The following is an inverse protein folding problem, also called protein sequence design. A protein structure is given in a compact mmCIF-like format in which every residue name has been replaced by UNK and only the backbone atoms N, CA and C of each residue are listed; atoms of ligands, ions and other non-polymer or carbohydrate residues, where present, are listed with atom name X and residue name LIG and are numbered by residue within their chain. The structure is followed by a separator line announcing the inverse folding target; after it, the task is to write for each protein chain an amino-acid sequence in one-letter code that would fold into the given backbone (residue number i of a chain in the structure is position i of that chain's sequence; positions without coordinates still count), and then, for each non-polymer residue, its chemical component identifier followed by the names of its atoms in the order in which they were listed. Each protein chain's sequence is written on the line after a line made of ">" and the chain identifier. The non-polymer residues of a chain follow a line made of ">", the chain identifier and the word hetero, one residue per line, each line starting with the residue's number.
data_IF_631223731766
#
_entry.id   IF_631223731766
#
_cell.length_a   1.000
_cell.length_b   1.000
_cell.length_c   1.000
_cell.angle_alpha   90.00
_cell.angle_beta   90.00
_cell.angle_gamma   90.00
#
_symmetry.space_group_name_H-M   'P 1'
#
loop_
_entity.id
_entity.type
_entity.pdbx_description
1 polymer ?
#
# COMPACT_ATOMS: atom_id res chain seq x y z
N UNK A 1 12.67 8.34 -24.78
CA UNK A 1 12.88 6.76 -24.66
C UNK A 1 13.01 5.81 -25.79
N UNK A 2 13.72 5.17 -26.59
CA UNK A 2 13.90 4.39 -27.78
C UNK A 2 12.09 3.42 -28.01
N UNK A 3 11.48 3.40 -28.29
CA UNK A 3 10.11 2.84 -29.18
C UNK A 3 10.33 1.19 -28.41
N UNK A 4 11.65 0.88 -28.56
CA UNK A 4 12.04 -0.96 -28.26
C UNK A 4 12.30 -0.80 -26.92
N UNK A 5 12.38 0.38 -26.16
CA UNK A 5 12.92 -0.05 -24.47
C UNK A 5 11.08 0.28 -24.26
N UNK A 6 10.13 0.97 -24.70
CA UNK A 6 9.06 1.21 -23.98
C UNK A 6 8.22 -0.24 -24.16
N UNK A 7 7.92 -1.05 -25.11
CA UNK A 7 7.88 -2.21 -25.18
C UNK A 7 8.25 -3.21 -24.38
N UNK A 8 9.94 -3.30 -24.09
CA UNK A 8 10.21 -4.06 -23.54
C UNK A 8 9.50 -3.82 -21.80
N UNK A 9 9.49 -2.77 -21.84
CA UNK A 9 9.23 -2.30 -19.95
C UNK A 9 7.65 -2.93 -19.97
N UNK A 10 6.48 -2.40 -20.73
CA UNK A 10 4.90 -2.72 -20.88
C UNK A 10 5.44 -4.51 -20.80
N UNK A 11 5.62 -4.82 -21.79
CA UNK A 11 5.82 -6.35 -21.49
C UNK A 11 6.26 -7.31 -20.27
N UNK A 12 7.69 -6.56 -19.68
CA UNK A 12 7.56 -6.88 -18.11
C UNK A 12 6.99 -6.88 -16.92
N UNK A 13 6.18 -5.12 -17.23
CA UNK A 13 5.08 -4.96 -16.66
C UNK A 13 3.81 -5.96 -16.41
N UNK A 14 3.47 -6.38 -17.36
CA UNK A 14 2.15 -7.14 -17.46
C UNK A 14 2.88 -8.70 -16.81
N UNK A 15 3.70 -9.02 -17.19
CA UNK A 15 4.29 -10.25 -16.55
C UNK A 15 4.48 -10.23 -15.41
N UNK A 16 5.01 -9.35 -14.57
CA UNK A 16 5.04 -8.78 -12.95
C UNK A 16 4.21 -8.69 -12.81
N UNK A 17 3.25 -8.05 -13.16
CA UNK A 17 1.86 -8.01 -12.35
C UNK A 17 0.92 -9.68 -12.52
N UNK A 18 1.39 -10.14 -13.79
CA UNK A 18 0.18 -11.42 -13.66
C UNK A 18 0.92 -12.04 -12.70
N UNK A 19 2.04 -12.35 -12.42
CA UNK A 19 2.90 -13.02 -11.63
C UNK A 19 2.71 -13.14 -10.07
N UNK A 20 2.59 -11.73 -9.51
CA UNK A 20 2.73 -10.82 -8.26
C UNK A 20 1.12 -11.23 -7.90
N UNK A 21 0.30 -10.81 -8.87
CA UNK A 21 -1.54 -11.01 -8.32
C UNK A 21 -1.99 -12.31 -8.26
N UNK A 22 -1.13 -13.25 -9.22
CA UNK A 22 -1.18 -15.24 -8.89
C UNK A 22 -0.62 -15.16 -7.24
N UNK A 23 0.91 -15.00 -6.88
CA UNK A 23 1.36 -15.17 -5.69
C UNK A 23 0.38 -14.86 -4.82
N UNK A 24 0.30 -13.15 -4.85
CA UNK A 24 -0.63 -12.62 -3.75
C UNK A 24 -2.11 -13.08 -3.95
N UNK A 25 -2.80 -13.75 -4.56
CA UNK A 25 -4.08 -14.45 -4.32
C UNK A 25 -4.17 -15.50 -4.17
N UNK A 26 -2.98 -15.99 -3.88
CA UNK A 26 -2.39 -17.32 -3.22
C UNK A 26 -2.01 -17.51 -2.00
N UNK A 27 -1.96 -15.99 -1.37
CA UNK A 27 -1.43 -15.42 0.19
C UNK A 27 -2.49 -14.59 0.40
N UNK A 28 -3.63 -14.25 0.25
CA UNK A 28 -4.50 -13.11 0.48
C UNK A 28 -4.94 -12.94 1.88
N UNK A 29 -5.46 -14.79 2.45
CA UNK A 29 -5.90 -14.90 3.80
C UNK A 29 -4.41 -15.44 4.79
N UNK A 30 -3.06 -15.62 4.38
CA UNK A 30 -2.38 -15.52 5.39
C UNK A 30 -1.53 -14.54 5.43
N UNK A 31 -1.84 -13.57 4.69
CA UNK A 31 -0.95 -12.38 4.47
C UNK A 31 -1.63 -11.26 5.31
N UNK A 32 -3.08 -11.14 5.12
CA UNK A 32 -3.89 -10.14 6.28
C UNK A 32 -3.63 -11.06 7.52
N UNK A 33 -4.00 -11.80 7.67
CA UNK A 33 -3.78 -12.73 8.88
C UNK A 33 -2.49 -12.59 9.79
N UNK A 34 -1.21 -12.59 8.79
CA UNK A 34 -0.08 -11.84 9.47
C UNK A 34 -0.09 -10.31 9.66
N UNK A 35 -0.91 -9.58 9.37
CA UNK A 35 -0.94 -8.11 9.86
C UNK A 35 -1.90 -7.98 10.27
N UNK A 36 -3.12 -8.76 11.11
CA UNK A 36 -3.72 -8.70 11.81
C UNK A 36 -3.43 -7.89 12.98
N UNK A 37 -2.33 -8.48 14.17
CA UNK A 37 -1.75 -7.47 15.15
C UNK A 37 -1.35 -6.45 14.89
N UNK A 38 -0.86 -5.36 13.98
CA UNK A 38 -0.70 -4.40 13.11
C UNK A 38 -2.07 -3.61 13.54
N UNK A 39 -2.93 -4.20 12.55
CA UNK A 39 -4.09 -3.47 12.71
C UNK A 39 -4.66 -3.36 13.87
N UNK A 40 -5.01 -3.96 14.89
CA UNK A 40 -5.49 -4.17 15.69
C UNK A 40 -5.14 -2.89 16.24
N UNK A 41 -3.79 -2.97 16.58
CA UNK A 41 -3.31 -1.89 16.99
C UNK A 41 -3.26 -0.73 17.14
N UNK A 42 -3.33 -0.13 15.83
CA UNK A 42 -3.85 0.82 14.50
C UNK A 42 -4.76 1.12 14.89
N UNK A 43 -6.16 1.10 15.17
CA UNK A 43 -7.29 0.76 15.46
C UNK A 43 -7.68 1.41 17.05
N UNK A 44 -6.93 0.27 17.97
CA UNK A 44 -6.54 0.94 18.94
C UNK A 44 -6.11 2.62 19.56
N UNK A 45 -4.87 2.63 18.63
CA UNK A 45 -4.70 4.15 18.91
C UNK A 45 -5.31 5.11 18.06
N UNK A 46 -5.67 4.66 17.13
CA UNK A 46 -6.31 5.86 16.09
C UNK A 46 -7.89 6.05 15.97
N UNK A 47 -8.21 5.14 17.48
CA UNK A 47 -9.83 5.57 17.93
C UNK A 47 -10.14 5.10 19.19
N UNK A 48 -9.39 5.27 20.33
CA UNK A 48 -9.31 5.34 22.01
C UNK A 48 -10.89 5.59 22.45
N UNK A 49 -11.62 6.00 21.63
CA UNK A 49 -13.12 5.91 22.32
C UNK A 49 -13.95 4.78 21.80
N UNK A 50 -13.64 3.83 20.79
CA UNK A 50 -13.74 2.49 20.98
C UNK A 50 -13.13 1.10 21.57
N UNK A 51 -13.97 0.64 21.96
CA UNK A 51 -13.10 -0.96 22.36
C UNK A 51 -12.84 -1.94 21.07
N UNK A 52 -12.13 -2.73 20.93
CA UNK A 52 -12.06 -3.32 20.19
C UNK A 52 -12.40 -5.06 20.08
N UNK A 53 -13.63 -5.49 20.07
CA UNK A 53 -13.77 -6.55 20.48
C UNK A 53 -13.18 -7.91 20.18
N UNK A 54 -13.71 -7.52 18.21
CA UNK A 54 -12.78 -8.57 17.44
C UNK A 54 -12.33 -8.10 15.98
N UNK A 55 -11.12 -8.45 15.86
CA UNK A 55 -10.74 -8.13 14.12
C UNK A 55 -10.42 -9.39 13.64
N UNK A 56 -11.09 -10.21 13.15
CA UNK A 56 -11.55 -11.32 12.01
C UNK A 56 -11.54 -11.33 10.46
N UNK A 57 -10.25 -12.18 10.00
CA UNK A 57 -10.81 -12.45 8.42
C UNK A 57 -11.86 -13.82 8.94
N UNK A 58 -13.05 -13.37 8.10
CA UNK A 58 -13.75 -14.53 7.43
C UNK A 58 -14.29 -14.54 5.74
N UNK A 59 -15.03 -15.87 5.77
CA UNK A 59 -15.35 -15.88 4.13
C UNK A 59 -16.83 -15.40 4.16
N UNK A 60 -16.96 -14.69 3.96
CA UNK A 60 -18.26 -13.93 3.59
C UNK A 60 -19.05 -14.01 1.86
N UNK A 61 -19.82 -15.01 1.80
CA UNK A 61 -20.40 -15.03 -0.13
C UNK A 61 -19.50 -15.45 -1.22
N UNK A 62 -18.47 -16.55 -0.31
CA UNK A 62 -16.94 -16.28 -1.42
C UNK A 62 -15.94 -15.63 -1.42
N UNK A 63 -16.41 -14.59 -0.46
CA UNK A 63 -14.96 -13.14 -0.47
C UNK A 63 -14.64 -13.52 0.48
N UNK A 64 -12.89 -13.41 1.05
CA UNK A 64 -12.41 -13.56 2.85
C UNK A 64 -12.62 -11.55 2.18
N UNK A 65 -13.18 -11.66 3.49
CA UNK A 65 -13.18 -10.52 3.87
C UNK A 65 -12.50 -9.90 5.69
N UNK A 66 -11.90 -8.85 6.07
CA UNK A 66 -11.65 -7.92 7.15
C UNK A 66 -12.78 -7.43 7.97
N UNK A 67 -12.96 -7.90 8.94
CA UNK A 67 -14.69 -7.78 10.02
C UNK A 67 -14.10 -7.23 11.25
N UNK A 68 -14.07 -6.03 11.60
CA UNK A 68 -13.70 -5.55 12.99
C UNK A 68 -15.11 -5.05 13.92
N UNK A 69 -15.10 -5.85 14.77
CA UNK A 69 -15.93 -5.71 15.82
C UNK A 69 -15.76 -4.47 17.08
N UNK A 70 -16.59 -3.70 17.03
CA UNK A 70 -16.10 -2.54 17.49
C UNK A 70 -17.52 -2.31 18.35
N UNK A 71 -17.17 -1.52 19.79
CA UNK A 71 -18.25 -0.67 20.91
C UNK A 71 -17.30 0.26 21.71
N UNK A 72 -18.25 1.24 21.70
CA UNK A 72 -17.96 2.27 23.13
C UNK A 72 -17.85 2.00 23.84
N UNK A 73 -16.66 2.51 24.67
CA UNK A 73 -15.75 1.90 25.66
C UNK A 73 -16.65 2.61 26.61
N UNK A 74 -17.06 4.23 26.32
CA UNK A 74 -17.67 5.08 27.58
C UNK A 74 -18.97 5.68 26.86
N UNK A 75 -19.38 5.97 27.73
CA UNK A 75 -20.81 7.15 27.03
C UNK A 75 -19.86 8.48 26.45
N UNK A 76 -20.78 8.59 24.92
CA UNK A 76 -20.11 9.56 24.32
C UNK A 76 -21.69 10.48 24.15
N UNK A 77 -21.37 11.58 23.37
CA UNK A 77 -21.75 12.74 22.60
C UNK A 77 -21.19 13.49 21.27
N UNK A 78 -22.03 12.12 20.58
CA UNK A 78 -21.70 12.76 19.02
C UNK A 78 -22.81 13.70 18.67
N UNK A 79 -22.69 14.93 18.08
CA UNK A 79 -23.69 15.98 17.27
C UNK A 79 -25.01 16.27 18.13
N UNK A 80 -24.73 16.25 19.83
CA UNK A 80 -26.15 16.09 20.93
C UNK A 80 -26.69 14.86 20.98
N UNK A 81 -26.45 13.89 20.32
CA UNK A 81 -27.24 12.41 20.57
C UNK A 81 -26.29 11.48 21.15
N UNK A 82 -26.78 11.28 22.81
CA UNK A 82 -25.81 10.46 23.87
C UNK A 82 -25.70 9.04 23.24
N UNK A 83 -24.77 8.54 22.90
CA UNK A 83 -24.77 6.99 22.60
C UNK A 83 -24.56 6.00 23.93
N UNK A 84 -24.74 4.79 24.61
CA UNK A 84 -24.50 4.58 25.73
C UNK A 84 -23.32 3.82 25.43
N UNK A 85 -22.55 3.68 26.40
CA UNK A 85 -21.27 2.64 26.76
C UNK A 85 -21.50 1.30 26.00
N UNK A 86 -21.71 0.10 25.69
CA UNK A 86 -21.54 -1.02 25.29
C UNK A 86 -22.30 -0.66 23.62
N UNK A 87 -22.71 0.11 23.15
CA UNK A 87 -23.56 0.37 21.83
C UNK A 87 -22.23 -0.18 20.92
N UNK A 88 -22.60 -1.21 19.87
CA UNK A 88 -21.45 -2.12 19.17
C UNK A 88 -21.91 -1.42 17.77
N UNK A 89 -20.89 -1.74 16.86
CA UNK A 89 -21.04 -1.84 15.82
C UNK A 89 -19.77 -2.57 14.92
N UNK A 90 -20.59 -3.40 13.79
CA UNK A 90 -19.70 -4.39 12.80
C UNK A 90 -19.80 -3.73 11.68
N UNK A 91 -18.20 -3.62 11.07
CA UNK A 91 -17.85 -3.43 9.82
C UNK A 91 -17.22 -4.13 8.79
N UNK A 92 -17.46 -4.24 7.55
CA UNK A 92 -16.30 -5.02 7.19
C UNK A 92 -15.64 -4.41 5.84
N UNK A 93 -14.60 -4.90 5.32
CA UNK A 93 -14.14 -4.46 3.82
C UNK A 93 -13.48 -6.06 3.79
N UNK A 94 -13.24 -5.98 1.88
CA UNK A 94 -12.48 -7.20 1.56
C UNK A 94 -11.07 -7.08 1.67
N UNK A 95 -10.74 -8.58 1.87
CA UNK A 95 -9.34 -8.77 2.11
C UNK A 95 -7.96 -8.92 0.93
N UNK A 96 -8.73 -8.83 -0.48
CA UNK A 96 -8.09 -8.35 -1.51
C UNK A 96 -7.63 -6.93 -1.82
N UNK A 97 -8.35 -6.04 -0.90
CA UNK A 97 -7.76 -4.60 -0.61
C UNK A 97 -6.48 -3.66 -0.39
N UNK A 98 -6.01 -5.41 0.97
CA UNK A 98 -4.91 -5.27 1.18
C UNK A 98 -3.54 -5.41 0.32
N UNK A 99 -4.19 -6.37 -1.01
CA UNK A 99 -3.24 -6.85 -1.74
C UNK A 99 -3.15 -6.15 -2.86
N UNK A 100 -3.02 -5.11 -3.39
CA UNK A 100 -3.61 -4.01 -4.61
C UNK A 100 -1.85 -3.44 -3.78
N UNK A 101 -1.38 -2.59 -2.67
CA UNK A 101 -0.03 -2.16 -2.25
C UNK A 101 1.20 -3.36 -3.05
N UNK A 102 1.16 -4.80 -2.71
CA UNK A 102 2.15 -4.91 -2.68
C UNK A 102 2.24 -5.74 -4.08
N UNK A 103 1.26 -6.24 -4.40
CA UNK A 103 0.87 -5.95 -6.81
C UNK A 103 1.71 -5.00 -7.07
N UNK A 104 0.75 -4.04 -6.52
CA UNK A 104 1.68 -2.20 -7.42
C UNK A 104 2.93 -2.53 -7.21
N UNK A 105 3.23 -2.09 -6.09
CA UNK A 105 4.83 -1.80 -5.57
C UNK A 105 5.95 -2.70 -6.20
N UNK A 106 5.84 -3.84 -6.24
CA UNK A 106 6.23 -5.05 -6.38
C UNK A 106 6.19 -5.26 -8.01
N UNK A 107 5.22 -5.22 -8.59
CA UNK A 107 5.24 -5.42 -10.12
C UNK A 107 6.04 -4.09 -10.97
N UNK A 108 5.96 -2.92 -10.45
CA UNK A 108 6.65 -1.59 -10.95
C UNK A 108 7.92 -2.24 -10.80
N UNK A 109 8.44 -1.74 -9.59
CA UNK A 109 9.93 -2.71 -9.09
C UNK A 109 10.39 -3.39 -10.59
N UNK A 110 9.51 -4.95 -10.29
CA UNK A 110 10.38 -5.50 -10.74
C UNK A 110 10.88 -5.23 -12.33
N UNK A 111 9.14 -4.76 -13.09
CA UNK A 111 9.52 -4.47 -14.28
C UNK A 111 10.57 -3.55 -14.71
N UNK A 112 11.34 -2.42 -13.90
CA UNK A 112 11.82 -1.31 -13.87
C UNK A 112 13.29 -1.84 -14.76
N UNK A 113 13.36 -0.97 -16.43
CA UNK A 113 14.46 -1.15 -16.76
C UNK A 113 15.13 -0.40 -16.47
N UNK A 114 17.38 -1.56 -15.97
CA UNK A 114 17.85 -0.27 -15.94
C UNK A 114 18.68 -0.67 -13.79
N UNK A 115 17.47 -1.34 -13.40
CA UNK A 115 18.26 -1.72 -12.14
C UNK A 115 19.20 -2.92 -12.24
N UNK A 116 20.11 -3.51 -11.69
CA UNK A 116 20.88 -4.07 -11.41
C UNK A 116 20.29 -5.50 -10.47
N UNK A 117 20.80 -6.61 -10.26
CA UNK A 117 20.52 -7.58 -9.43
C UNK A 117 20.52 -7.46 -7.88
N UNK A 118 21.19 -6.43 -7.66
CA UNK A 118 21.62 -6.29 -6.36
C UNK A 118 20.44 -5.04 -5.80
N UNK A 119 20.79 -4.14 -6.43
CA UNK A 119 19.31 -3.22 -6.56
C UNK A 119 18.33 -3.37 -6.61
N UNK A 120 17.68 -4.45 -7.17
CA UNK A 120 16.37 -5.07 -7.04
C UNK A 120 16.47 -6.22 -6.04
N UNK A 121 17.05 -6.30 -5.75
CA UNK A 121 17.01 -7.46 -3.70
C UNK A 121 16.62 -6.25 -3.23
N UNK A 122 18.09 -5.43 -3.00
CA UNK A 122 17.44 -3.97 -1.88
C UNK A 122 16.01 -3.43 -2.25
N UNK A 123 15.57 -2.79 -3.74
CA UNK A 123 14.61 -2.25 -3.66
C UNK A 123 13.56 -3.43 -2.87
N UNK A 124 12.66 -4.88 -3.54
CA UNK A 124 12.18 -5.62 -2.65
C UNK A 124 12.22 -5.38 -1.37
N UNK A 125 13.28 -5.69 -0.80
CA UNK A 125 13.11 -5.37 0.55
C UNK A 125 12.50 -3.99 1.69
N UNK A 126 13.01 -3.10 0.73
CA UNK A 126 12.46 -1.37 0.82
C UNK A 126 10.82 -1.42 0.51
N UNK A 127 10.72 -2.19 -0.39
CA UNK A 127 9.29 -2.22 -1.06
C UNK A 127 8.46 -2.88 0.12
N UNK A 128 8.89 -4.31 0.60
CA UNK A 128 8.32 -4.98 1.42
C UNK A 128 7.83 -3.77 2.83
N UNK A 129 9.28 -3.17 3.15
CA UNK A 129 8.96 -2.03 4.11
C UNK A 129 7.69 -0.84 4.01
N UNK A 130 8.05 -0.28 2.95
CA UNK A 130 6.52 0.20 2.33
C UNK A 130 5.50 -0.06 2.17
N UNK A 131 5.51 -1.24 1.82
CA UNK A 131 4.41 -2.40 1.64
C UNK A 131 3.68 -2.03 3.48
N UNK A 132 4.16 -2.35 4.42
CA UNK A 132 3.85 -2.63 5.72
C UNK A 132 3.31 -0.88 6.48
N UNK A 133 3.92 -0.04 5.85
CA UNK A 133 3.88 1.52 6.14
C UNK A 133 2.43 1.41 5.39
N UNK A 134 2.18 1.52 4.15
CA UNK A 134 0.74 1.95 3.41
C UNK A 134 -0.51 1.14 4.27
N UNK A 135 -0.02 -0.23 4.47
CA UNK A 135 -1.00 -1.21 5.60
C UNK A 135 -1.36 -0.55 6.65
N UNK A 136 -0.38 -0.43 6.93
CA UNK A 136 -0.45 0.39 8.56
C UNK A 136 -1.50 1.91 8.06
N UNK A 137 -1.90 2.02 6.91
CA UNK A 137 -2.73 3.91 7.28
C UNK A 137 -3.85 2.79 6.42
N UNK A 138 -3.80 2.06 5.31
CA UNK A 138 -5.19 1.78 4.37
C UNK A 138 -5.88 1.22 5.38
N UNK A 139 -5.99 -0.38 5.69
CA UNK A 139 -6.82 -1.00 6.05
C UNK A 139 -7.54 -0.26 7.54
N UNK A 140 -6.95 0.00 8.69
CA UNK A 140 -7.30 0.66 9.14
C UNK A 140 -8.08 1.88 9.85
N UNK A 141 -7.76 2.34 8.53
CA UNK A 141 -8.73 3.73 8.49
C UNK A 141 -9.76 3.64 7.65
N UNK A 142 -9.80 3.16 6.96
CA UNK A 142 -10.60 2.48 5.75
C UNK A 142 -11.91 1.94 6.96
N UNK A 143 -11.45 0.74 7.51
CA UNK A 143 -12.36 0.62 9.00
C UNK A 143 -13.19 1.43 9.59
N UNK A 144 -12.33 2.54 10.23
CA UNK A 144 -12.51 3.18 10.79
C UNK A 144 -13.40 4.19 10.60
N UNK A 145 -12.95 4.63 8.83
CA UNK A 145 -13.99 5.37 8.24
C UNK A 145 -15.25 4.60 8.09
N UNK A 146 -15.83 3.41 7.96
CA UNK A 146 -17.02 2.51 7.72
C UNK A 146 -17.74 2.10 9.13
N UNK A 147 -16.82 2.75 9.84
CA UNK A 147 -17.59 2.96 11.11
C UNK A 147 -18.19 4.38 11.79
N UNK A 148 -17.26 5.60 11.15
CA UNK A 148 -17.74 7.20 11.15
C UNK A 148 -18.52 6.91 10.79
N UNK A 149 -19.03 6.40 9.36
CA UNK A 149 -19.48 6.53 8.31
C UNK A 149 -21.01 6.22 8.73
N UNK A 150 -20.86 4.97 9.20
CA UNK A 150 -22.53 4.37 9.88
C UNK A 150 -22.58 4.97 11.07
N UNK A 151 -22.30 5.75 11.78
CA UNK A 151 -22.61 6.43 12.73
C UNK A 151 -23.17 7.84 12.69
N UNK A 152 -22.30 8.79 12.06
CA UNK A 152 -22.42 9.48 11.08
C UNK A 152 -23.83 9.56 10.35
N UNK A 153 -24.43 8.50 9.67
CA UNK A 153 -25.30 8.39 8.85
C UNK A 153 -26.36 8.39 9.70
N UNK A 154 -26.85 8.04 10.69
CA UNK A 154 -27.61 7.53 12.07
C UNK A 154 -27.78 9.33 12.37
N UNK A 155 -26.55 9.90 13.01
CA UNK A 155 -26.93 10.95 14.43
C UNK A 155 -26.70 11.96 13.83
N UNK A 156 -26.13 12.37 12.15
CA UNK A 156 -25.70 13.98 11.91
C UNK A 156 -25.33 13.66 10.39
N UNK A 157 -26.52 12.85 9.03
CA UNK A 157 -25.97 13.04 8.22
C UNK A 157 -25.52 13.97 7.59
N UNK A 158 -24.06 13.87 6.62
CA UNK A 158 -24.24 14.82 6.09
C UNK A 158 -22.26 15.25 6.57
N UNK A 159 -22.52 14.94 7.86
CA UNK A 159 -21.06 15.85 8.73
C UNK A 159 -19.99 14.88 7.93
N UNK A 160 -18.51 16.12 8.28
CA UNK A 160 -17.80 15.96 7.74
C UNK A 160 -16.51 14.59 8.75
N UNK A 161 -16.00 14.02 8.47
CA UNK A 161 -15.10 13.33 9.37
C UNK A 161 -13.69 12.99 8.41
N UNK A 162 -12.35 13.15 9.14
CA UNK A 162 -10.96 13.28 8.24
C UNK A 162 -11.71 11.56 7.64
N UNK A 163 -11.55 10.45 8.72
CA UNK A 163 -11.48 9.09 8.31
C UNK A 163 -12.63 8.49 7.56
N UNK A 164 -13.96 9.34 7.21
CA UNK A 164 -14.61 9.14 6.22
C UNK A 164 -14.03 10.13 4.86
N UNK A 165 -13.55 10.78 4.83
CA UNK A 165 -12.89 11.67 4.18
C UNK A 165 -11.36 10.74 3.34
N UNK A 166 -11.33 10.03 4.29
CA UNK A 166 -9.69 9.16 3.98
C UNK A 166 -10.43 7.75 3.20
N UNK A 167 -11.48 7.02 3.55
CA UNK A 167 -11.62 6.18 3.48
C UNK A 167 -12.61 6.59 1.70
N UNK A 168 -13.45 7.36 1.25
CA UNK A 168 -13.46 7.76 0.08
C UNK A 168 -12.34 7.95 -0.78
N UNK A 169 -11.10 8.63 -0.32
CA UNK A 169 -10.05 9.16 -1.09
C UNK A 169 -10.05 7.44 -1.52
N UNK A 170 -9.85 6.38 -0.54
CA UNK A 170 -9.56 5.28 -0.76
C UNK A 170 -9.91 4.39 -1.94
N UNK A 171 -11.35 4.23 -2.01
CA UNK A 171 -12.28 4.04 -3.01
C UNK A 171 -12.15 5.31 -4.16
N UNK A 172 -11.68 5.96 -4.33
CA UNK A 172 -11.59 6.82 -5.67
C UNK A 172 -10.37 6.66 -6.15
N UNK A 173 -10.02 5.91 -5.44
CA UNK A 173 -8.13 5.40 -6.57
C UNK A 173 -7.26 5.78 -5.99
N UNK A 174 -7.24 6.44 -4.75
CA UNK A 174 -6.44 6.55 -3.91
C UNK A 174 -5.43 5.40 -3.29
N UNK A 175 -5.90 4.20 -3.12
CA UNK A 175 -5.26 2.69 -2.83
C UNK A 175 -4.62 2.55 -3.99
N UNK A 176 -4.42 3.00 -5.13
CA UNK A 176 -3.99 2.58 -6.40
C UNK A 176 -2.72 3.85 -6.37
N UNK A 177 -2.64 4.82 -6.83
CA UNK A 177 -2.11 5.98 -6.32
C UNK A 177 -1.00 6.31 -5.31
N UNK A 178 -1.16 5.20 -4.27
CA UNK A 178 -0.39 5.62 -3.03
C UNK A 178 0.79 4.50 -3.18
N UNK A 179 0.92 3.29 -3.98
CA UNK A 179 1.57 2.53 -4.29
C UNK A 179 2.27 3.00 -5.53
N UNK A 180 1.99 3.53 -6.60
CA UNK A 180 2.30 3.82 -7.70
C UNK A 180 3.28 5.03 -7.34
N UNK A 181 2.83 5.84 -6.22
CA UNK A 181 3.88 7.09 -5.99
C UNK A 181 4.62 6.64 -5.42
N UNK A 182 5.02 5.46 -4.05
CA UNK A 182 5.48 4.91 -3.31
C UNK A 182 6.51 4.32 -4.70
N UNK A 183 6.50 3.60 -5.61
CA UNK A 183 7.70 3.12 -6.32
C UNK A 183 7.90 4.06 -7.18
N UNK A 184 7.47 5.11 -7.38
CA UNK A 184 8.08 6.25 -8.57
C UNK A 184 9.44 6.53 -7.62
N UNK A 185 9.11 7.42 -6.21
CA UNK A 185 10.20 7.50 -5.39
C UNK A 185 10.63 6.36 -4.70
N UNK A 186 11.19 5.02 -4.74
CA UNK A 186 11.65 3.84 -4.21
C UNK A 186 12.67 3.96 -5.79
N UNK A 187 12.15 4.03 -6.67
CA UNK A 187 12.63 3.73 -8.11
C UNK A 187 13.59 5.03 -8.20
N UNK A 188 13.55 6.05 -7.94
CA UNK A 188 14.36 7.12 -8.23
C UNK A 188 15.53 7.45 -7.12
N UNK A 189 14.89 7.07 -5.68
CA UNK A 189 16.53 6.31 -4.95
C UNK A 189 17.64 6.11 -5.59
N UNK A 190 16.58 4.16 -6.10
CA UNK A 190 18.02 3.29 -6.40
C UNK A 190 18.38 3.86 -7.35
N UNK A 191 17.95 4.78 -8.63
CA UNK A 191 18.47 5.21 -9.69
C UNK A 191 19.50 6.06 -9.27
N UNK A 192 19.48 7.07 -8.19
CA UNK A 192 19.98 8.32 -8.29
C UNK A 192 21.18 7.91 -7.60
N UNK A 193 21.10 6.94 -6.62
CA UNK A 193 22.65 6.12 -5.81
C UNK A 193 23.66 5.56 -5.84
N UNK A 194 23.14 5.51 -8.08
CA UNK A 194 24.54 5.13 -9.12
C UNK A 194 25.41 5.64 -8.38
N UNK A 195 26.46 4.54 -7.84
CA UNK A 195 28.01 5.33 -8.02
C UNK A 195 28.31 5.50 -9.89
N UNK A 196 28.44 6.87 -10.16
CA UNK A 196 29.06 7.51 -11.27
C UNK A 196 30.08 6.58 -11.40
N UNK A 197 30.50 5.33 -12.33
CA UNK A 197 31.51 4.88 -12.67
C UNK A 197 32.21 5.54 -12.97
N UNK A 198 33.93 5.63 -12.15
CA UNK A 198 34.90 6.57 -12.06
C UNK A 198 35.80 5.66 -13.09
N UNK A 199 36.11 6.17 -14.66
CA UNK A 199 36.68 5.91 -15.07
C UNK A 199 36.64 5.24 -16.76
N UNK A 200 35.70 6.16 -17.34
CA UNK A 200 36.06 6.43 -18.74
C UNK A 200 36.61 8.18 -19.21
N UNK A 201 36.85 8.67 -18.13
CA UNK A 201 37.95 9.41 -18.45
C UNK A 201 38.45 8.87 -19.20
N UNK A 202 38.72 9.34 -20.54
CA UNK A 202 39.82 9.69 -21.70
C UNK A 202 41.04 8.61 -21.73
N UNK A 203 40.91 7.15 -22.34
CA UNK A 203 42.09 6.74 -22.38
C UNK A 203 42.87 7.67 -23.24
N UNK A 204 43.98 8.42 -23.02
CA UNK A 204 44.64 9.43 -24.02
C UNK A 204 44.83 9.29 -25.81
N UNK A 205 44.57 9.49 -26.33
CA UNK A 205 44.42 9.11 -27.66
C UNK A 205 45.78 9.24 -28.12
N UNK A 206 46.67 8.16 -27.82
CA UNK A 206 47.78 8.07 -28.66
C UNK A 206 47.88 8.24 -30.01
N UNK A 207 48.05 9.87 -30.46
CA UNK A 207 48.87 10.64 -31.31
C UNK A 207 49.61 9.31 -32.07
N UNK A 208 49.28 8.84 -33.39
CA UNK A 208 50.30 7.81 -34.31
C UNK A 208 51.28 8.64 -34.26
N UNK A 209 52.99 8.52 -33.88
CA UNK A 209 53.71 9.18 -34.53
C UNK A 209 53.31 9.66 -36.36
N UNK A 210 53.97 10.70 -36.24
CA UNK A 210 54.45 11.05 -37.47
C UNK A 210 55.77 10.53 -38.20
N UNK A 211 55.51 10.25 -39.59
CA UNK A 211 57.19 9.26 -39.89
C UNK A 211 57.93 10.45 -40.13
N UNK A 212 59.16 10.63 -39.99
CA UNK A 212 60.34 11.75 -40.22
C UNK A 212 60.74 11.28 -41.91
N UNK A 213 60.42 12.00 -42.60
CA UNK A 213 60.87 11.85 -44.27
C UNK A 213 62.22 12.92 -43.99
#
# INVERSE_FOLDING_TARGET
>A
MRPSTLRSFALRLVLALAATTAVFALLERPFVEALRPLYRLQVYWLAPEFRVNALTVADRKGETVVQLDVEYARDATVHGIQIPKGAGLTVSTLAGYALIHPIVLLSVLLAWPGLDTRRRAWGVVAALLLVLLLEAWDLPLMLLGAVRDAILAKVAPGQWSAAVAWMRFLDGGGRMALPLAAAAVLIAVLVTRAPSRPGLEARPRVRPARPEQ
#
